data_IF_227023274898
#
_entry.id   IF_227023274898
#
_cell.length_a   1.000
_cell.length_b   1.000
_cell.length_c   1.000
_cell.angle_alpha   90.00
_cell.angle_beta   90.00
_cell.angle_gamma   90.00
#
_symmetry.space_group_name_H-M   'P 1'
#
loop_
_entity.id
_entity.type
_entity.pdbx_description
1 polymer ?
#
# COMPACT_ATOMS: atom_id res chain seq x y z
N UNK A 1 -22.15 -6.53 -16.51
CA UNK A 1 -21.50 -6.26 -15.20
C UNK A 1 -20.13 -6.15 -14.53
N UNK A 2 -19.66 -5.53 -14.76
CA UNK A 2 -17.91 -5.83 -14.44
C UNK A 2 -17.44 -5.96 -12.98
N UNK A 3 -17.45 -6.91 -12.47
CA UNK A 3 -17.54 -7.35 -11.23
C UNK A 3 -15.79 -6.94 -10.74
N UNK A 4 -15.38 -6.68 -11.35
CA UNK A 4 -13.59 -5.81 -10.74
C UNK A 4 -13.85 -4.31 -10.87
N UNK A 5 -15.18 -3.65 -11.10
CA UNK A 5 -15.33 -2.35 -10.58
C UNK A 5 -15.45 -2.20 -9.27
N UNK A 6 -16.37 -3.20 -8.68
CA UNK A 6 -16.74 -3.35 -7.20
C UNK A 6 -15.86 -3.88 -6.70
N UNK A 7 -14.87 -4.27 -7.19
CA UNK A 7 -13.98 -5.38 -5.98
C UNK A 7 -12.71 -4.08 -6.00
N UNK A 8 -12.34 -3.13 -6.69
CA UNK A 8 -11.68 -1.98 -6.20
C UNK A 8 -12.09 -0.73 -6.01
N UNK A 9 -13.54 -0.50 -6.38
CA UNK A 9 -14.39 0.92 -5.27
C UNK A 9 -13.90 0.95 -4.23
N UNK A 10 -13.82 0.16 -3.05
CA UNK A 10 -13.33 0.32 -1.45
C UNK A 10 -12.16 1.26 -2.03
N UNK A 11 -10.99 0.37 -2.78
CA UNK A 11 -9.26 1.21 -2.81
C UNK A 11 -9.63 2.06 -3.36
N UNK A 12 -10.37 2.84 -4.03
CA UNK A 12 -10.69 3.87 -4.59
C UNK A 12 -11.16 5.17 -3.75
N UNK A 13 -12.31 4.34 -2.52
CA UNK A 13 -12.71 5.50 -1.96
C UNK A 13 -11.99 5.31 -0.29
N UNK A 14 -10.36 4.88 -0.55
CA UNK A 14 -9.05 4.92 0.25
C UNK A 14 -9.58 3.80 1.82
N UNK A 15 -10.55 2.83 1.06
CA UNK A 15 -10.90 1.98 1.98
C UNK A 15 -10.36 0.45 1.99
N UNK A 16 -10.35 -0.51 3.18
CA UNK A 16 -9.77 -2.22 2.80
C UNK A 16 -10.53 -2.28 2.20
N UNK A 17 -10.18 -3.61 0.43
CA UNK A 17 -11.14 -4.48 -0.15
C UNK A 17 -11.42 -5.69 0.94
N UNK A 18 -12.61 -5.86 1.17
CA UNK A 18 -12.87 -7.10 1.44
C UNK A 18 -13.35 -8.39 0.47
N UNK A 19 -13.41 -8.21 -0.44
CA UNK A 19 -13.20 -9.21 -1.20
C UNK A 19 -11.69 -10.11 -1.92
N UNK A 20 -11.49 -10.71 -2.26
CA UNK A 20 -10.67 -11.46 -2.25
C UNK A 20 -9.20 -10.59 -3.87
N UNK A 21 -10.24 -10.65 -4.73
CA UNK A 21 -9.87 -9.85 -6.15
C UNK A 21 -9.46 -8.55 -5.41
N UNK A 22 -10.26 -7.83 -5.11
CA UNK A 22 -9.86 -6.48 -4.30
C UNK A 22 -8.04 -6.43 -3.56
N UNK A 23 -8.40 -7.43 -2.49
CA UNK A 23 -7.17 -7.66 -1.79
C UNK A 23 -5.44 -8.02 -3.02
N UNK A 24 -5.85 -8.83 -3.75
CA UNK A 24 -4.69 -9.19 -4.75
C UNK A 24 -5.06 -8.14 -5.69
N UNK A 25 -5.55 -7.27 -5.94
CA UNK A 25 -5.38 -5.91 -6.54
C UNK A 25 -4.29 -5.55 -6.15
N UNK A 26 -4.76 -5.15 -4.64
CA UNK A 26 -3.64 -4.42 -3.62
C UNK A 26 -1.89 -5.60 -3.86
N UNK A 27 -1.98 -6.63 -3.89
CA UNK A 27 -0.69 -7.33 -4.01
C UNK A 27 0.17 -7.19 -5.15
N UNK A 28 -0.89 -7.02 -6.59
CA UNK A 28 -0.80 -6.96 -7.68
C UNK A 28 0.04 -5.56 -8.08
N UNK A 29 -0.41 -4.32 -7.54
CA UNK A 29 -0.08 -3.05 -7.31
C UNK A 29 1.21 -2.50 -6.25
N UNK A 30 1.13 -3.46 -5.29
CA UNK A 30 2.04 -3.43 -4.36
C UNK A 30 3.43 -4.21 -5.44
N UNK A 31 3.37 -5.13 -5.87
CA UNK A 31 4.36 -5.75 -6.59
C UNK A 31 5.11 -4.99 -7.64
N UNK A 32 3.85 -4.21 -8.43
CA UNK A 32 4.64 -3.07 -9.44
C UNK A 32 5.17 -1.85 -9.13
N UNK A 33 4.91 -1.43 -7.65
CA UNK A 33 6.06 -0.43 -7.38
C UNK A 33 7.11 -1.00 -6.18
N UNK A 34 7.23 -2.22 -6.13
CA UNK A 34 8.42 -2.77 -5.23
C UNK A 34 7.99 -2.82 -4.02
N UNK A 35 7.13 -2.33 -3.36
CA UNK A 35 5.72 -3.01 -1.73
C UNK A 35 6.03 -4.36 -1.64
N UNK A 36 5.74 -5.29 -2.41
CA UNK A 36 5.94 -6.54 -2.40
C UNK A 36 7.21 -7.13 -3.20
N UNK A 37 7.67 -8.33 -3.09
CA UNK A 37 8.17 -8.96 -4.09
C UNK A 37 7.55 -9.92 -4.67
N UNK A 38 8.59 -10.25 -6.11
CA UNK A 38 7.42 -11.08 -7.09
C UNK A 38 6.86 -12.58 -6.57
N UNK A 39 6.98 -12.97 -5.16
CA UNK A 39 6.51 -14.10 -4.35
C UNK A 39 5.65 -13.90 -3.58
N UNK A 40 5.15 -12.27 -3.50
CA UNK A 40 4.66 -12.15 -2.87
C UNK A 40 4.77 -11.58 -0.99
N UNK A 41 6.21 -11.42 -0.78
CA UNK A 41 6.37 -11.06 0.53
C UNK A 41 6.76 -9.73 0.95
N UNK A 42 7.21 -9.29 1.81
CA UNK A 42 7.38 -7.73 1.60
C UNK A 42 8.78 -7.25 1.66
N UNK A 43 8.19 -6.44 0.87
CA UNK A 43 10.15 -5.65 0.17
C UNK A 43 10.08 -4.84 0.89
N UNK A 44 11.14 -4.44 1.57
CA UNK A 44 11.32 -3.91 2.51
C UNK A 44 12.38 -2.16 1.62
N UNK A 45 13.02 -2.84 1.28
CA UNK A 45 13.95 -2.30 0.55
C UNK A 45 13.47 -1.36 -0.90
N UNK A 46 12.65 -2.41 -1.59
CA UNK A 46 11.46 -2.00 -2.34
C UNK A 46 10.84 -0.46 -1.82
N UNK A 47 10.26 -0.83 -0.92
CA UNK A 47 9.18 0.13 -0.21
C UNK A 47 10.09 1.40 -0.17
N UNK A 48 11.49 1.42 0.40
CA UNK A 48 12.32 2.52 0.80
C UNK A 48 12.61 3.31 -0.73
N UNK A 49 13.03 2.34 -1.65
CA UNK A 49 13.64 2.78 -2.68
C UNK A 49 12.30 3.46 -3.30
N UNK A 50 11.04 3.13 -3.08
CA UNK A 50 9.61 3.79 -4.02
C UNK A 50 9.90 5.44 -3.02
N UNK A 51 9.72 5.56 -1.62
CA UNK A 51 9.75 6.96 -0.98
C UNK A 51 11.15 7.90 -1.78
N UNK A 52 11.90 7.02 -1.54
CA UNK A 52 12.99 7.97 -2.31
C UNK A 52 13.27 8.11 -3.88
N UNK A 53 11.96 7.54 -4.54
CA UNK A 53 11.81 8.65 -5.86
C UNK A 53 10.60 9.40 -5.70
N UNK A 54 9.99 9.63 -4.48
CA UNK A 54 8.71 10.53 -3.98
C UNK A 54 9.67 11.61 -4.01
N UNK A 55 10.84 11.55 -3.17
CA UNK A 55 11.52 13.03 -2.70
C UNK A 55 11.45 13.97 -3.84
N UNK A 56 11.77 13.56 -5.48
CA UNK A 56 11.83 14.17 -6.36
C UNK A 56 10.69 15.00 -6.37
N UNK A 57 9.24 14.57 -6.01
CA UNK A 57 8.18 15.38 -6.15
C UNK A 57 7.60 15.89 -4.98
N UNK A 58 8.04 15.64 -3.79
CA UNK A 58 7.52 16.28 -2.76
C UNK A 58 8.24 15.40 -1.40
N UNK A 59 9.48 16.29 -1.04
CA UNK A 59 9.98 15.68 -0.01
C UNK A 59 9.85 15.84 1.28
N UNK A 60 8.63 16.57 2.23
CA UNK A 60 8.07 16.19 3.06
C UNK A 60 7.03 15.37 3.15
N UNK A 61 6.40 15.10 2.19
CA UNK A 61 5.56 14.16 2.10
C UNK A 61 6.64 12.46 1.89
N UNK A 62 7.73 12.17 1.38
CA UNK A 62 8.37 11.48 1.55
C UNK A 62 9.09 10.92 2.71
N UNK A 63 9.28 12.09 3.50
CA UNK A 63 9.95 11.87 5.05
C UNK A 63 8.91 11.47 6.28
N UNK A 64 7.52 11.89 5.78
CA UNK A 64 6.02 11.01 6.20
C UNK A 64 6.22 9.96 5.66
N UNK A 65 6.42 9.56 4.51
CA UNK A 65 6.13 7.92 4.11
C UNK A 65 7.03 7.01 4.37
N UNK A 66 8.67 7.72 4.79
CA UNK A 66 9.41 7.48 5.39
C UNK A 66 9.31 6.28 6.25
N UNK A 67 8.56 7.04 7.55
CA UNK A 67 8.07 6.95 8.65
C UNK A 67 6.97 5.70 8.49
N UNK A 68 6.32 5.91 7.78
CA UNK A 68 4.91 4.74 7.92
C UNK A 68 5.50 3.43 7.10
N UNK A 69 6.96 3.86 6.49
CA UNK A 69 6.92 2.27 5.74
C UNK A 69 7.81 2.08 6.62
N UNK A 70 8.95 2.77 7.99
CA UNK A 70 9.69 2.31 8.68
C UNK A 70 8.66 1.06 9.87
N UNK A 71 7.62 2.13 10.31
CA UNK A 71 6.67 1.44 11.11
C UNK A 71 6.04 -0.11 10.30
N UNK A 72 5.29 0.18 9.74
CA UNK A 72 4.88 -0.97 8.82
C UNK A 72 5.84 -1.97 8.20
N UNK A 73 6.84 -1.80 8.24
CA UNK A 73 7.51 -3.12 8.03
C UNK A 73 8.51 -3.82 9.46
N UNK A 74 8.04 -3.34 10.34
CA UNK A 74 8.72 -3.71 11.63
C UNK A 74 7.30 -4.62 12.26
N UNK A 75 5.96 -3.69 12.03
CA UNK A 75 4.56 -3.98 12.73
C UNK A 75 3.89 -5.69 11.97
N UNK A 76 4.28 -4.87 10.66
CA UNK A 76 3.37 -6.10 9.35
C UNK A 76 4.13 -7.25 9.82
N UNK A 77 2.84 -8.38 9.36
CA UNK A 77 3.58 -9.87 9.19
C UNK A 77 3.02 -10.70 8.00
N UNK A 78 3.83 -10.98 7.36
CA UNK A 78 2.84 -11.62 6.01
C UNK A 78 1.84 -12.28 6.67
N UNK A 79 0.56 -12.57 5.76
CA UNK A 79 -0.80 -12.88 5.48
C UNK A 79 -0.36 -14.38 5.18
N UNK A 80 -1.67 -15.13 5.28
CA UNK A 80 -2.07 -16.77 4.53
C UNK A 80 -1.30 -16.81 3.13
N UNK A 81 -1.51 -16.11 1.99
CA UNK A 81 -1.18 -15.69 0.86
C UNK A 81 -0.84 -14.16 0.71
N UNK A 82 -0.06 -13.67 -0.93
CA UNK A 82 -0.06 -12.57 -1.43
C UNK A 82 -0.92 -11.26 -1.09
N UNK A 83 -2.17 -11.95 -1.12
CA UNK A 83 -3.47 -11.00 -0.58
C UNK A 83 -3.62 -10.34 0.16
N UNK A 84 -3.57 -11.05 1.51
CA UNK A 84 -3.70 -10.80 2.58
C UNK A 84 -2.50 -9.97 3.17
N UNK A 85 -1.10 -10.82 2.58
CA UNK A 85 -0.01 -9.87 2.49
C UNK A 85 -0.21 -8.50 2.40
N UNK A 86 -0.90 -7.99 1.12
CA UNK A 86 -0.98 -6.89 0.92
C UNK A 86 -1.88 -5.55 1.34
N UNK A 87 -3.12 -6.41 1.80
CA UNK A 87 -4.14 -5.86 2.83
C UNK A 87 -3.56 -5.96 4.27
N UNK A 88 -2.77 -6.18 4.85
CA UNK A 88 -1.80 -6.22 6.61
C UNK A 88 -0.97 -4.47 6.08
N UNK A 89 -0.58 -4.78 4.85
CA UNK A 89 0.79 -3.38 4.49
C UNK A 89 -0.09 -2.82 4.51
N UNK A 90 -1.12 -2.60 3.33
CA UNK A 90 -2.12 -1.47 3.24
C UNK A 90 -3.11 -1.09 4.42
N UNK A 91 -3.78 -1.99 5.39
CA UNK A 91 -4.39 -1.51 6.72
C UNK A 91 -3.23 -0.92 7.49
N UNK A 92 -2.42 -1.32 7.38
CA UNK A 92 -0.97 -0.33 8.54
C UNK A 92 -0.74 1.34 7.69
N UNK A 93 -0.57 1.19 6.85
CA UNK A 93 -0.23 1.80 5.95
C UNK A 93 -1.37 3.35 5.85
N UNK A 94 -2.99 2.93 5.89
CA UNK A 94 -3.71 3.65 6.00
C UNK A 94 -4.07 4.27 7.86
N UNK A 95 -3.00 3.50 8.40
CA UNK A 95 -3.50 3.88 10.06
C UNK A 95 -2.02 5.20 10.19
N UNK A 96 -0.95 4.44 9.72
CA UNK A 96 -0.01 5.54 10.03
C UNK A 96 0.33 6.89 9.11
N UNK A 97 -0.68 6.59 7.80
CA UNK A 97 -0.65 8.04 7.26
C UNK A 97 -1.89 9.31 7.88
N UNK A 98 -2.67 8.67 8.43
CA UNK A 98 -3.27 9.46 9.23
C UNK A 98 -2.74 9.92 10.72
N UNK A 99 -1.89 9.09 11.13
CA UNK A 99 -0.90 9.47 12.50
C UNK A 99 0.29 10.61 11.71
N UNK A 100 0.88 10.62 10.35
CA UNK A 100 1.59 11.33 10.33
C UNK A 100 1.42 12.50 9.32
N UNK A 101 0.12 12.58 9.40
CA UNK A 101 -0.91 13.75 8.89
C UNK A 101 -0.82 13.67 6.99
N UNK A 102 -0.98 12.36 6.69
CA UNK A 102 -0.93 12.08 4.88
C UNK A 102 -1.98 12.26 4.70
N UNK A 103 -2.87 13.11 3.78
CA UNK A 103 -3.82 13.12 3.21
C UNK A 103 -3.85 11.93 2.13
N UNK A 104 -5.18 11.60 1.91
CA UNK A 104 -5.35 10.47 1.44
C UNK A 104 -5.24 10.75 -0.22
N UNK A 105 -4.30 10.41 -1.02
CA UNK A 105 -3.78 10.91 -2.46
C UNK A 105 -5.26 10.92 -4.01
N UNK A 106 -5.54 12.09 -3.52
CA UNK A 106 -6.86 12.05 -4.95
C UNK A 106 -6.30 11.70 -6.28
N UNK A 107 -6.61 10.20 -6.71
CA UNK A 107 -6.34 9.79 -8.24
C UNK A 107 -7.00 9.47 -9.11
N UNK A 108 -8.05 10.85 -9.07
CA UNK A 108 -9.00 10.89 -9.65
C UNK A 108 -8.71 11.64 -11.00
N UNK A 109 -7.35 12.06 -11.37
CA UNK A 109 -6.18 12.75 -12.09
C UNK A 109 -6.17 11.63 -13.30
#
# INVERSE_FOLDING_TARGET
MSKFSDDIAPIKAHQSPTTQNGKCFLACMHKKFGIQSADGKIDKDGSYALVDKMKILDNDLAEKMKKVTDTCSAEVTEGADECETALNIFACAQRENKVVGIEPIDVSS
#
